data_IF_118197017118
#
_entry.id   IF_118197017118
#
_cell.length_a   1.000
_cell.length_b   1.000
_cell.length_c   1.000
_cell.angle_alpha   90.00
_cell.angle_beta   90.00
_cell.angle_gamma   90.00
#
_symmetry.space_group_name_H-M   'P 1'
#
loop_
_entity.id
_entity.type
_entity.pdbx_description
1 polymer ?
#
# COMPACT_ATOMS: atom_id res chain seq x y z
N UNK A 1 53.05 55.87 -64.43
CA UNK A 1 52.20 54.49 -63.78
C UNK A 1 51.19 54.77 -62.69
N UNK A 2 50.30 55.21 -63.03
CA UNK A 2 49.17 55.73 -62.16
C UNK A 2 48.46 54.57 -61.98
N UNK A 3 48.24 54.21 -61.13
CA UNK A 3 46.86 53.04 -60.43
C UNK A 3 46.31 53.79 -59.53
N UNK A 4 44.75 53.66 -60.54
CA UNK A 4 43.57 53.87 -59.62
C UNK A 4 43.31 53.35 -58.77
N UNK A 5 42.31 53.95 -57.35
CA UNK A 5 41.92 53.44 -56.17
C UNK A 5 40.38 53.83 -56.64
N UNK A 6 39.61 52.78 -56.58
CA UNK A 6 38.13 53.47 -56.63
C UNK A 6 37.85 52.77 -55.23
N UNK A 7 37.21 54.20 -54.67
CA UNK A 7 36.10 53.97 -53.53
C UNK A 7 34.83 53.44 -53.69
N UNK A 8 34.63 52.66 -53.49
CA UNK A 8 33.14 52.37 -53.01
C UNK A 8 32.39 52.66 -52.33
N UNK A 9 31.73 54.22 -52.49
CA UNK A 9 30.98 54.16 -51.32
C UNK A 9 29.53 53.58 -50.83
N UNK A 10 29.26 52.86 -49.96
CA UNK A 10 28.29 52.21 -49.76
C UNK A 10 27.34 52.88 -48.85
N UNK A 11 25.74 53.14 -49.43
CA UNK A 11 25.03 53.78 -48.34
C UNK A 11 24.68 53.03 -47.35
N UNK A 12 24.36 53.57 -46.14
CA UNK A 12 24.05 52.62 -44.47
C UNK A 12 22.83 52.48 -44.84
N UNK A 13 22.21 51.81 -45.32
CA UNK A 13 20.45 51.52 -45.30
C UNK A 13 20.25 51.10 -43.59
N UNK A 14 20.01 52.32 -42.56
CA UNK A 14 19.23 52.51 -41.67
C UNK A 14 18.30 51.46 -41.14
N UNK A 15 17.90 50.41 -41.05
CA UNK A 15 16.46 49.51 -40.96
C UNK A 15 15.97 49.80 -39.93
N UNK A 16 14.76 50.61 -39.26
CA UNK A 16 14.25 50.92 -38.15
C UNK A 16 13.05 49.75 -38.01
N UNK A 17 13.84 48.86 -37.39
CA UNK A 17 13.07 47.53 -36.64
C UNK A 17 12.01 48.18 -35.46
N UNK A 18 10.57 48.68 -36.08
CA UNK A 18 9.94 48.51 -34.75
C UNK A 18 9.68 47.16 -34.25
N UNK A 19 9.76 47.03 -33.00
CA UNK A 19 9.57 45.78 -31.97
C UNK A 19 8.49 45.62 -31.38
N UNK A 20 7.41 45.04 -31.88
CA UNK A 20 6.03 44.97 -31.42
C UNK A 20 6.32 44.08 -30.14
N UNK A 21 6.44 43.97 -29.00
CA UNK A 21 6.13 43.33 -27.77
C UNK A 21 4.85 43.37 -28.03
N UNK A 22 4.31 41.98 -28.30
CA UNK A 22 3.60 41.79 -27.93
C UNK A 22 3.47 40.88 -26.23
N UNK A 23 3.37 41.04 -25.26
CA UNK A 23 2.81 40.54 -23.99
C UNK A 23 2.19 39.36 -24.18
N UNK A 24 2.56 37.87 -24.23
CA UNK A 24 1.65 36.57 -24.75
C UNK A 24 1.61 36.95 -22.98
N UNK A 25 0.33 37.27 -22.04
CA UNK A 25 -0.21 36.67 -20.88
C UNK A 25 0.08 35.05 -21.00
N UNK A 26 0.74 34.45 -20.93
CA UNK A 26 0.87 33.06 -20.42
C UNK A 26 0.08 33.25 -18.99
N UNK A 27 -1.49 32.72 -19.27
CA UNK A 27 -1.44 32.35 -17.87
C UNK A 27 -1.19 31.28 -17.89
N UNK A 28 -0.54 30.72 -16.97
CA UNK A 28 -0.33 29.63 -16.39
C UNK A 28 -1.02 28.73 -15.77
N UNK A 29 -1.85 27.87 -16.13
CA UNK A 29 -2.85 26.90 -15.73
C UNK A 29 -1.56 26.04 -14.88
N UNK A 30 -2.19 26.52 -13.77
CA UNK A 30 -1.49 25.66 -12.18
C UNK A 30 -2.25 24.19 -13.00
N UNK A 31 -1.37 23.41 -13.45
CA UNK A 31 -1.76 21.81 -13.14
C UNK A 31 -1.91 21.65 -11.63
N UNK A 32 -2.99 21.19 -11.08
CA UNK A 32 -3.87 20.62 -9.55
C UNK A 32 -2.94 19.34 -10.35
N UNK A 33 -2.18 19.03 -9.69
CA UNK A 33 -1.45 17.65 -9.35
C UNK A 33 -3.14 17.16 -8.94
N UNK A 34 -3.11 16.66 -9.80
CA UNK A 34 -4.95 15.20 -8.91
C UNK A 34 -3.62 14.03 -8.32
N UNK A 35 -3.43 14.60 -6.82
CA UNK A 35 -2.80 13.13 -6.36
C UNK A 35 -4.44 12.33 -6.48
N UNK A 36 -4.05 11.11 -7.95
CA UNK A 36 -4.26 9.85 -8.01
C UNK A 36 -4.03 9.38 -6.31
N UNK A 37 -5.25 9.14 -5.32
CA UNK A 37 -5.30 8.56 -4.17
C UNK A 37 -4.78 7.11 -4.73
N UNK A 38 -3.47 6.72 -4.24
CA UNK A 38 -3.14 5.30 -4.64
C UNK A 38 -3.44 4.70 -3.27
N UNK A 39 -4.62 3.95 -3.44
CA UNK A 39 -4.87 2.33 -2.85
C UNK A 39 -4.55 1.29 -3.32
N UNK A 40 -3.79 1.18 -2.38
CA UNK A 40 -3.45 -0.21 -2.37
C UNK A 40 -4.06 -1.30 -1.35
N UNK A 41 -4.08 -2.48 -1.83
CA UNK A 41 -5.19 -3.70 -0.67
C UNK A 41 -4.20 -4.82 -0.87
N UNK A 42 -3.31 -5.21 0.48
CA UNK A 42 -3.03 -6.27 0.56
C UNK A 42 -3.35 -7.32 1.74
N UNK A 43 -2.58 -8.18 1.71
CA UNK A 43 -2.94 -9.44 2.50
C UNK A 43 -1.66 -9.80 3.47
N UNK A 44 -1.78 -9.89 4.93
CA UNK A 44 -0.28 -9.96 5.18
C UNK A 44 -0.52 -10.74 6.16
N UNK A 45 0.88 -11.40 6.78
CA UNK A 45 0.83 -11.80 8.37
C UNK A 45 2.08 -10.70 8.72
N UNK A 46 1.16 -10.42 9.96
CA UNK A 46 2.48 -9.08 10.73
C UNK A 46 3.21 -10.03 11.64
N UNK A 47 4.29 -9.52 11.19
CA UNK A 47 5.54 -9.95 12.29
C UNK A 47 6.14 -9.04 13.28
N UNK A 48 6.01 -7.65 12.64
CA UNK A 48 5.90 -6.94 14.23
C UNK A 48 5.35 -5.66 14.06
N UNK A 49 4.84 -5.01 14.97
CA UNK A 49 4.20 -3.57 15.32
C UNK A 49 5.27 -3.17 16.91
N UNK A 50 5.64 -1.99 15.63
CA UNK A 50 7.10 -1.28 16.46
C UNK A 50 6.51 0.12 16.80
N UNK A 51 6.45 1.07 17.55
CA UNK A 51 6.11 2.35 18.35
C UNK A 51 7.50 2.98 18.65
N UNK A 52 7.96 3.90 17.47
CA UNK A 52 9.15 4.86 18.01
C UNK A 52 8.74 6.45 17.71
N UNK A 53 9.33 7.19 18.46
CA UNK A 53 8.82 8.68 18.53
C UNK A 53 7.08 8.64 18.12
N UNK A 54 6.23 8.25 18.38
CA UNK A 54 4.90 7.98 18.39
C UNK A 54 4.07 8.05 16.86
N UNK A 55 5.34 7.51 16.22
CA UNK A 55 4.97 6.84 14.36
C UNK A 55 5.02 4.84 14.87
N UNK A 56 3.87 4.17 14.27
CA UNK A 56 3.33 3.05 14.34
C UNK A 56 4.15 2.73 12.79
N UNK A 57 5.02 1.72 13.02
CA UNK A 57 5.32 0.81 12.12
C UNK A 57 4.46 -0.65 11.88
N UNK A 58 4.24 -1.16 10.55
CA UNK A 58 3.92 -2.25 11.00
C UNK A 58 5.38 -3.16 9.83
N UNK A 59 5.91 -4.11 9.81
CA UNK A 59 6.37 -5.27 9.46
C UNK A 59 5.58 -6.44 9.37
N UNK A 60 5.54 -7.07 8.11
CA UNK A 60 4.84 -7.87 7.33
C UNK A 60 5.12 -8.86 6.29
N UNK A 61 4.54 -9.59 6.63
CA UNK A 61 5.28 -10.74 5.10
C UNK A 61 3.56 -10.46 3.85
N UNK A 62 3.99 -10.43 3.32
CA UNK A 62 2.62 -10.00 1.93
C UNK A 62 2.19 -11.46 1.50
N UNK A 63 1.08 -12.08 1.58
CA UNK A 63 0.42 -13.16 0.79
C UNK A 63 -0.67 -12.92 0.25
N UNK A 64 -0.93 -14.18 -0.91
CA UNK A 64 -2.32 -14.21 -1.47
C UNK A 64 -3.13 -14.52 -1.06
N UNK A 65 -4.55 -14.49 -0.79
CA UNK A 65 -5.44 -14.91 -0.25
C UNK A 65 -6.66 -15.21 -1.26
N UNK A 66 -6.91 -16.31 -1.15
CA UNK A 66 -7.72 -16.44 -2.38
C UNK A 66 -9.08 -17.06 -1.71
N UNK A 67 -10.55 -17.27 -2.35
CA UNK A 67 -11.92 -17.54 -1.81
C UNK A 67 -13.04 -18.61 -2.48
N UNK A 68 -13.37 -19.12 -1.91
CA UNK A 68 -14.15 -20.01 -2.79
C UNK A 68 -13.42 -20.25 -4.35
N UNK A 69 -14.49 -20.29 -5.43
CA UNK A 69 -13.96 -21.00 -6.62
C UNK A 69 -12.23 -20.94 -6.94
N UNK A 70 -12.03 -19.56 -6.59
CA UNK A 70 -10.96 -19.05 -6.84
C UNK A 70 -9.53 -19.64 -5.83
N UNK A 71 -10.05 -19.81 -4.82
CA UNK A 71 -9.36 -20.98 -3.74
C UNK A 71 -8.86 -22.76 -4.27
N UNK A 72 -10.18 -22.86 -4.73
CA UNK A 72 -10.71 -24.07 -5.14
C UNK A 72 -9.85 -24.36 -6.50
N UNK A 73 -9.76 -23.39 -7.29
CA UNK A 73 -8.60 -23.43 -8.52
C UNK A 73 -7.25 -23.78 -8.74
N UNK A 74 -6.91 -22.48 -7.21
CA UNK A 74 -5.12 -22.40 -7.17
C UNK A 74 -5.20 -23.74 -6.40
N UNK A 75 -6.11 -24.35 -5.20
CA UNK A 75 -5.65 -25.77 -4.55
C UNK A 75 -5.48 -26.85 -5.99
N UNK A 76 -6.17 -26.83 -6.45
CA UNK A 76 -6.33 -27.96 -7.31
C UNK A 76 -4.83 -27.89 -8.14
N UNK A 77 -4.51 -26.38 -9.20
CA UNK A 77 -3.24 -26.03 -9.67
C UNK A 77 -1.83 -26.41 -8.95
N UNK A 78 -2.11 -25.98 -7.14
CA UNK A 78 -0.55 -26.36 -6.51
C UNK A 78 -1.03 -27.46 -5.96
N UNK A 79 -2.04 -28.08 -5.48
CA UNK A 79 -1.88 -29.94 -5.01
C UNK A 79 -2.80 -30.50 -5.51
N UNK A 80 -2.23 -30.86 -6.75
CA UNK A 80 -3.95 -31.91 -7.41
C UNK A 80 -3.93 -33.58 -7.07
N UNK A 81 -2.79 -33.90 -6.34
CA UNK A 81 -2.81 -35.12 -6.10
C UNK A 81 -4.09 -35.11 -4.37
N UNK A 82 -3.96 -33.80 -3.83
CA UNK A 82 -4.99 -33.38 -2.81
C UNK A 82 -6.03 -33.14 -3.41
N UNK A 83 -6.32 -32.13 -4.28
CA UNK A 83 -7.71 -31.65 -4.91
C UNK A 83 -8.41 -33.02 -5.70
N UNK A 84 -7.60 -33.56 -5.96
CA UNK A 84 -8.52 -34.90 -6.56
C UNK A 84 -8.48 -35.95 -5.60
N UNK A 85 -8.21 -36.18 -4.29
CA UNK A 85 -8.76 -36.84 -3.18
C UNK A 85 -9.99 -36.30 -2.82
N UNK A 86 -9.75 -35.25 -2.22
CA UNK A 86 -11.14 -34.21 -1.42
C UNK A 86 -11.90 -33.72 -2.41
N UNK A 87 -11.84 -33.29 -3.55
CA UNK A 87 -12.75 -32.86 -4.24
C UNK A 87 -13.00 -30.86 -4.27
N UNK A 88 -12.10 -30.69 -3.36
CA UNK A 88 -12.52 -29.22 -2.94
C UNK A 88 -11.33 -28.67 -2.11
N UNK A 89 -11.10 -27.21 -1.76
CA UNK A 89 -10.67 -27.34 -0.44
C UNK A 89 -11.35 -26.85 0.57
N UNK A 90 -10.92 -27.51 1.90
CA UNK A 90 -12.19 -27.65 2.71
C UNK A 90 -12.59 -26.53 3.77
N UNK A 91 -11.81 -25.58 4.00
CA UNK A 91 -12.17 -24.35 4.89
C UNK A 91 -12.19 -23.17 3.73
N UNK A 92 -12.80 -23.28 2.43
CA UNK A 92 -13.19 -22.41 1.72
C UNK A 92 -11.93 -21.55 1.52
N UNK A 93 -10.66 -21.41 1.32
CA UNK A 93 -10.05 -20.32 1.11
C UNK A 93 -8.71 -21.18 0.97
N UNK A 94 -7.50 -19.92 0.37
CA UNK A 94 -6.00 -20.81 0.07
C UNK A 94 -5.67 -19.79 0.45
N UNK A 95 -4.60 -20.23 1.14
CA UNK A 95 -3.06 -19.22 1.27
C UNK A 95 -1.71 -19.26 0.43
N UNK A 96 -1.62 -18.42 -0.24
CA UNK A 96 -0.06 -18.85 -1.28
C UNK A 96 0.65 -17.74 -0.51
N UNK A 97 2.27 -17.91 -0.27
CA UNK A 97 3.51 -17.20 0.76
C UNK A 97 4.46 -18.00 -0.06
N UNK A 98 4.71 -17.56 -1.12
CA UNK A 98 6.13 -17.71 -1.61
C UNK A 98 7.11 -17.35 -1.76
N UNK A 99 7.04 -16.68 -0.66
CA UNK A 99 8.64 -15.20 -0.19
C UNK A 99 7.91 -14.97 1.40
N UNK A 100 9.47 -15.06 1.69
CA UNK A 100 9.39 -14.85 3.45
C UNK A 100 10.14 -12.98 3.49
N UNK A 101 9.74 -12.34 2.36
CA UNK A 101 10.51 -11.02 2.30
C UNK A 101 9.52 -9.97 3.48
N UNK A 102 10.15 -10.07 4.24
CA UNK A 102 9.33 -8.47 4.53
C UNK A 102 9.75 -7.19 4.57
N UNK A 103 8.25 -6.43 4.22
CA UNK A 103 7.91 -5.00 4.45
C UNK A 103 7.40 -4.16 5.23
N UNK A 104 7.72 -3.02 5.25
CA UNK A 104 7.91 -2.28 6.54
C UNK A 104 6.76 -1.03 6.03
N UNK A 105 5.81 -0.88 6.46
CA UNK A 105 5.21 0.17 6.48
C UNK A 105 4.51 0.78 7.61
N UNK A 106 4.21 2.25 7.09
CA UNK A 106 4.59 3.40 7.95
C UNK A 106 2.79 3.15 7.89
N UNK A 107 2.33 3.16 9.80
CA UNK A 107 0.96 3.19 9.59
C UNK A 107 0.15 4.05 10.49
N UNK A 108 -0.47 4.63 9.72
CA UNK A 108 -1.24 6.27 9.94
C UNK A 108 -2.05 6.22 11.67
N UNK A 109 -1.74 7.45 11.99
CA UNK A 109 -2.28 7.38 13.78
C UNK A 109 -3.44 7.33 14.18
N UNK A 110 -4.40 7.02 13.35
CA UNK A 110 -5.81 7.33 13.01
C UNK A 110 -6.42 5.70 12.28
N UNK A 111 -5.34 5.22 12.21
CA UNK A 111 -5.82 3.79 11.69
C UNK A 111 -6.81 3.03 12.07
N UNK A 112 -8.06 2.85 10.85
CA UNK A 112 -9.07 1.39 11.41
C UNK A 112 -8.61 0.56 11.86
N UNK A 113 -8.35 -0.05 12.83
CA UNK A 113 -8.52 -1.50 13.65
C UNK A 113 -9.67 -2.28 13.35
N UNK A 114 -9.59 -3.47 12.97
CA UNK A 114 -10.74 -4.51 13.22
C UNK A 114 -10.89 -5.76 13.17
N UNK A 115 -10.79 -6.30 14.27
CA UNK A 115 -10.71 -7.99 14.77
C UNK A 115 -11.94 -8.92 14.82
N UNK A 116 -11.66 -9.92 14.77
CA UNK A 116 -12.74 -10.57 14.55
C UNK A 116 -12.16 -11.57 15.93
N UNK A 117 -11.10 -12.07 16.49
CA UNK A 117 -10.85 -12.87 17.89
C UNK A 117 -9.60 -12.14 17.88
N UNK A 118 -9.71 -12.26 19.64
CA UNK A 118 -8.35 -11.31 20.43
C UNK A 118 -8.20 -11.96 22.00
N UNK A 119 -7.62 -12.06 22.87
CA UNK A 119 -7.49 -12.20 24.34
C UNK A 119 -8.15 -10.98 24.73
N UNK A 120 -9.02 -11.53 25.55
CA UNK A 120 -9.63 -10.01 26.69
C UNK A 120 -9.57 -10.17 27.79
N UNK A 121 -9.11 -11.58 28.40
CA UNK A 121 -9.01 -11.55 29.47
C UNK A 121 -8.01 -12.65 30.35
N UNK A 122 -7.23 -12.38 29.43
CA UNK A 122 -6.20 -13.47 29.77
C UNK A 122 -6.06 -15.26 30.16
N UNK A 123 -7.83 -15.40 29.77
CA UNK A 123 -8.23 -17.14 29.77
C UNK A 123 -8.46 -17.65 28.33
N UNK A 124 -7.67 -18.29 27.81
CA UNK A 124 -8.10 -19.41 26.82
C UNK A 124 -9.46 -19.91 26.90
N UNK A 125 -10.19 -20.33 28.23
CA UNK A 125 -11.48 -20.76 27.93
C UNK A 125 -12.45 -19.80 27.56
N UNK A 126 -12.01 -18.29 27.86
CA UNK A 126 -13.15 -17.36 27.23
C UNK A 126 -12.23 -16.71 26.17
N UNK A 127 -11.55 -17.37 25.42
CA UNK A 127 -11.68 -16.74 23.78
C UNK A 127 -13.07 -17.10 23.27
N UNK A 128 -13.36 -16.20 22.88
CA UNK A 128 -14.60 -15.64 21.46
C UNK A 128 -14.75 -15.46 20.73
N UNK A 129 -15.18 -15.37 19.44
CA UNK A 129 -15.14 -14.54 18.00
C UNK A 129 -15.86 -13.32 18.64
N UNK A 130 -15.53 -12.10 18.62
CA UNK A 130 -16.44 -10.99 18.46
C UNK A 130 -16.30 -10.55 17.01
N UNK A 131 -17.00 -10.47 15.99
CA UNK A 131 -17.24 -10.05 14.73
C UNK A 131 -17.20 -8.66 14.71
N UNK A 132 -16.09 -8.16 13.97
CA UNK A 132 -15.75 -7.18 13.65
C UNK A 132 -16.08 -5.99 14.61
N UNK A 133 -14.78 -6.08 15.74
CA UNK A 133 -14.55 -5.20 17.25
C UNK A 133 -13.80 -4.27 16.54
N UNK A 134 -14.15 -3.17 16.84
CA UNK A 134 -12.74 -2.04 16.48
C UNK A 134 -12.07 -1.39 17.41
N UNK A 135 -11.21 -1.56 17.48
CA UNK A 135 -9.74 -1.47 18.65
C UNK A 135 -8.93 0.19 17.73
N UNK A 136 -8.70 0.56 18.95
CA UNK A 136 -7.81 1.58 18.55
C UNK A 136 -6.52 1.28 18.27
N UNK A 137 -5.65 1.91 17.66
CA UNK A 137 -4.25 1.04 16.79
C UNK A 137 -3.71 0.91 18.54
N UNK A 138 -3.89 2.02 19.52
CA UNK A 138 -2.71 1.80 20.64
C UNK A 138 -2.86 0.66 21.11
N UNK A 139 -4.67 0.34 21.56
CA UNK A 139 -5.39 -0.94 21.65
C UNK A 139 -4.36 -2.17 20.95
N UNK A 140 -4.38 -2.01 20.17
CA UNK A 140 -4.29 -3.51 19.11
C UNK A 140 -2.70 -3.93 18.93
N UNK A 141 -1.96 -2.43 18.88
CA UNK A 141 -0.07 -2.76 19.59
C UNK A 141 0.06 -3.70 20.56
N UNK A 142 -1.10 -3.10 21.87
CA UNK A 142 -0.83 -3.57 23.32
C UNK A 142 -1.11 -4.99 23.41
N UNK A 143 -2.44 -5.48 22.40
CA UNK A 143 -2.88 -6.97 21.86
C UNK A 143 -2.02 -7.77 20.83
N UNK A 144 -1.43 -7.06 20.14
CA UNK A 144 -0.33 -7.47 19.77
C UNK A 144 0.74 -8.24 20.05
N UNK A 145 1.11 -7.00 21.47
CA UNK A 145 2.56 -8.34 22.38
C UNK A 145 2.13 -9.36 22.95
N UNK A 146 0.83 -9.69 23.43
CA UNK A 146 0.84 -10.97 24.55
C UNK A 146 0.40 -11.85 23.48
N UNK A 147 1.22 -12.67 23.62
CA UNK A 147 1.54 -14.22 22.56
C UNK A 147 0.67 -15.65 23.85
N UNK A 148 0.57 -15.43 24.81
CA UNK A 148 -0.01 -16.29 26.15
C UNK A 148 -0.94 -16.96 25.98
N UNK A 149 -2.19 -16.84 25.43
CA UNK A 149 -3.08 -17.04 25.22
C UNK A 149 -3.58 -17.13 23.97
N UNK A 150 -3.75 -16.22 22.88
CA UNK A 150 -3.44 -15.99 21.84
C UNK A 150 -2.79 -15.44 20.68
N UNK A 151 -2.20 -16.07 20.18
CA UNK A 151 -0.91 -14.97 19.56
C UNK A 151 -1.27 -14.53 17.86
N UNK A 152 -1.68 -13.09 17.74
CA UNK A 152 -1.69 -12.22 16.53
C UNK A 152 -1.34 -12.38 15.68
N UNK A 153 0.37 -13.00 15.80
CA UNK A 153 0.82 -12.89 14.71
C UNK A 153 0.63 -14.09 13.45
N UNK A 154 -0.19 -15.21 14.10
CA UNK A 154 -0.55 -16.38 13.29
C UNK A 154 -1.88 -16.01 12.72
N UNK A 155 -3.05 -14.55 12.54
CA UNK A 155 -3.24 -14.54 12.27
C UNK A 155 -3.03 -13.78 10.59
N UNK A 156 -4.09 -13.82 9.99
CA UNK A 156 -3.79 -13.02 8.68
C UNK A 156 -4.49 -11.92 8.83
N UNK A 157 -3.91 -10.67 8.39
CA UNK A 157 -4.57 -9.40 7.57
C UNK A 157 -4.41 -8.72 6.76
N UNK A 158 -6.09 -8.23 6.25
CA UNK A 158 -6.36 -7.20 5.04
C UNK A 158 -6.11 -6.21 5.40
N UNK A 159 -4.60 -5.19 4.77
CA UNK A 159 -4.24 -3.79 4.86
C UNK A 159 -5.12 -3.39 4.01
N UNK A 160 -5.23 -2.24 3.56
CA UNK A 160 -5.16 -1.20 3.50
C UNK A 160 -4.51 0.35 3.52
N UNK A 161 -3.49 0.63 2.37
CA UNK A 161 -2.69 1.37 2.23
C UNK A 161 -3.28 3.04 1.67
N UNK A 162 -3.00 4.02 1.88
CA UNK A 162 -3.20 5.29 1.25
C UNK A 162 -2.37 6.60 1.20
N UNK A 163 -2.04 6.50 0.06
CA UNK A 163 -0.61 7.55 0.26
C UNK A 163 0.98 7.10 1.13
N UNK A 164 1.04 5.72 0.97
CA UNK A 164 2.09 5.22 1.56
C UNK A 164 2.32 4.97 2.96
N UNK A 165 0.86 5.27 3.38
CA UNK A 165 0.49 4.88 5.03
C UNK A 165 -0.59 3.36 5.07
N UNK A 166 -0.84 2.89 5.63
CA UNK A 166 -1.95 2.07 6.25
C UNK A 166 -3.12 2.84 7.00
N UNK A 167 -4.11 2.55 6.22
CA UNK A 167 -5.20 3.46 7.08
C UNK A 167 -6.00 2.97 7.62
N UNK A 168 -6.20 1.17 7.22
CA UNK A 168 -7.02 -0.30 8.00
C UNK A 168 -6.17 -1.17 7.76
N UNK A 169 -6.49 -2.07 8.91
CA UNK A 169 -5.98 -3.31 9.25
C UNK A 169 -7.37 -4.19 9.73
N UNK A 170 -7.13 -5.07 8.95
CA UNK A 170 -8.55 -6.63 9.45
C UNK A 170 -8.08 -7.77 9.72
N UNK A 171 -8.60 -8.38 11.21
CA UNK A 171 -8.29 -9.08 10.96
C UNK A 171 -8.90 -10.48 9.90
N UNK A 172 -8.10 -11.18 9.71
CA UNK A 172 -9.07 -12.55 9.05
C UNK A 172 -9.54 -13.20 9.98
N UNK A 173 -9.70 -13.54 10.50
CA UNK A 173 -10.15 -15.51 10.97
C UNK A 173 -10.17 -16.60 10.03
N UNK A 174 -9.50 -17.42 10.64
CA UNK A 174 -9.29 -18.78 10.01
C UNK A 174 -9.69 -19.58 10.90
N UNK A 175 -11.01 -20.41 11.12
CA UNK A 175 -11.16 -21.15 11.91
C UNK A 175 -10.13 -22.18 12.42
#
# INVERSE_FOLDING_TARGET
>A
MLKNKNVYLFPVLVLLFLSLVTTASTTMKTAEAQSSDHIQHLTVYIHALETNKGQTTLTGDEITWYEGAAADAIFAEREPEAAAEIGGIPDGYYIVNDSDSLTSYPVAPNAKVTMQIYDHTGNIEELDINWNEALSLKQFTQEFAKTDVFDLSQSPYHITIQNGQIVSIVQQYTP
#
